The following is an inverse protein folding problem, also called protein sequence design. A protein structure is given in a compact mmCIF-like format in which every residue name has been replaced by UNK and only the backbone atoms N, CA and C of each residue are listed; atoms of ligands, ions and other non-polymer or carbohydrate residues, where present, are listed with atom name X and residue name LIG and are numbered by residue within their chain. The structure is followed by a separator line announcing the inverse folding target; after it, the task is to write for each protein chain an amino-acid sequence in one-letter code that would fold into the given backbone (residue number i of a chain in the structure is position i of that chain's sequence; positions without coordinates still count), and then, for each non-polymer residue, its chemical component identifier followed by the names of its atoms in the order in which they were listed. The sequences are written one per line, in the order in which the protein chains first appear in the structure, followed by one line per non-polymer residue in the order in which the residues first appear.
data_IF_107580540124
#
_entry.id   IF_107580540124
#
_cell.length_a   1.000
_cell.length_b   1.000
_cell.length_c   1.000
_cell.angle_alpha   90.00
_cell.angle_beta   90.00
_cell.angle_gamma   90.00
#
_symmetry.space_group_name_H-M   'P 1'
#
loop_
_entity.id
_entity.type
_entity.pdbx_description
1 polymer ?
#
# COMPACT_ATOMS: atom_id res chain seq x y z
N UNK A 1 -38.77 72.58 32.16
CA UNK A 1 -38.08 71.09 32.88
C UNK A 1 -37.67 70.50 31.88
N UNK A 2 -36.34 69.78 31.86
CA UNK A 2 -35.72 69.05 30.95
C UNK A 2 -36.47 67.32 31.48
N UNK A 3 -35.37 66.11 30.86
CA UNK A 3 -34.40 66.03 30.72
C UNK A 3 -33.97 65.32 29.38
N UNK A 4 -33.02 65.66 29.33
CA UNK A 4 -31.73 65.32 28.65
C UNK A 4 -31.51 63.88 28.54
N UNK A 5 -31.41 62.78 27.50
CA UNK A 5 -31.03 61.76 27.16
C UNK A 5 -29.80 61.75 26.46
N UNK A 6 -28.44 60.97 26.48
CA UNK A 6 -27.19 61.13 26.28
C UNK A 6 -27.66 59.78 24.79
N UNK A 7 -26.81 60.20 23.96
CA UNK A 7 -26.37 59.14 22.82
C UNK A 7 -25.10 58.59 23.88
N UNK A 8 -25.13 57.24 23.40
CA UNK A 8 -23.84 56.19 23.43
C UNK A 8 -23.79 55.11 22.60
N UNK A 9 -23.08 55.52 21.58
CA UNK A 9 -22.61 54.62 21.03
C UNK A 9 -21.55 53.17 21.66
N UNK A 10 -21.80 52.50 21.08
CA UNK A 10 -20.65 51.07 21.62
C UNK A 10 -21.20 50.42 22.33
N UNK A 11 -21.74 48.80 21.54
CA UNK A 11 -21.34 47.78 22.02
C UNK A 11 -21.72 46.68 21.07
N UNK A 12 -20.43 46.45 20.85
CA UNK A 12 -19.61 44.76 20.13
C UNK A 12 -20.56 43.86 19.97
N UNK A 13 -20.88 43.34 18.84
CA UNK A 13 -21.15 41.99 18.26
C UNK A 13 -20.52 40.77 18.39
N UNK A 14 -20.00 40.56 19.73
CA UNK A 14 -19.38 39.36 19.78
C UNK A 14 -19.36 38.70 19.04
N UNK A 15 -18.79 38.18 17.94
CA UNK A 15 -18.83 37.56 16.82
C UNK A 15 -18.12 36.22 17.47
N UNK A 16 -18.74 34.84 17.59
CA UNK A 16 -18.65 33.68 18.65
C UNK A 16 -17.54 33.49 17.50
N UNK A 17 -16.36 33.46 17.46
CA UNK A 17 -15.40 32.90 16.87
C UNK A 17 -15.38 31.30 17.39
N UNK A 18 -15.34 30.90 15.80
CA UNK A 18 -16.06 28.84 15.50
C UNK A 18 -14.40 28.86 16.61
N UNK A 19 -14.88 27.93 17.16
CA UNK A 19 -14.05 26.91 17.73
C UNK A 19 -12.63 26.30 16.81
N UNK A 20 -11.58 27.17 16.28
CA UNK A 20 -10.78 26.10 15.42
C UNK A 20 -10.61 24.86 16.32
N UNK A 21 -10.99 24.20 15.12
CA UNK A 21 -10.39 22.58 15.12
C UNK A 21 -8.87 22.37 15.93
N UNK A 22 -8.78 21.05 16.59
CA UNK A 22 -7.14 21.02 16.09
C UNK A 22 -6.73 21.14 15.24
N UNK A 23 -5.40 21.74 15.00
CA UNK A 23 -4.48 22.38 13.96
C UNK A 23 -3.76 21.28 13.30
N UNK A 24 -4.14 20.76 12.61
CA UNK A 24 -3.74 19.55 11.76
C UNK A 24 -2.00 19.49 11.81
N UNK A 25 -1.13 18.72 11.73
CA UNK A 25 0.48 18.84 11.16
C UNK A 25 0.72 18.71 9.92
N UNK A 26 1.61 19.54 9.86
CA UNK A 26 2.09 19.94 7.87
C UNK A 26 2.52 18.44 7.64
N UNK A 27 2.68 17.71 6.44
CA UNK A 27 3.30 17.31 5.56
C UNK A 27 4.62 17.87 5.43
N UNK A 28 6.53 17.12 5.68
CA UNK A 28 7.44 17.33 5.12
C UNK A 28 7.60 16.98 3.86
N UNK A 29 8.11 17.59 3.05
CA UNK A 29 8.64 17.52 2.05
C UNK A 29 9.65 16.43 1.47
N UNK A 30 9.61 15.25 0.79
CA UNK A 30 10.95 14.54 0.62
C UNK A 30 12.31 15.33 0.09
N UNK A 31 13.43 15.02 0.71
CA UNK A 31 13.98 15.52 0.62
C UNK A 31 15.51 14.35 -0.17
N UNK A 32 14.89 13.68 -1.10
CA UNK A 32 15.65 12.76 -2.06
C UNK A 32 16.66 12.79 -2.63
N UNK A 33 16.82 14.35 -3.19
CA UNK A 33 17.96 14.69 -3.81
C UNK A 33 19.77 15.18 -2.41
N UNK A 34 19.16 15.26 -1.49
CA UNK A 34 20.09 14.92 0.00
C UNK A 34 20.86 13.80 0.37
N UNK A 35 20.72 12.60 0.05
CA UNK A 35 21.07 11.83 0.05
C UNK A 35 22.16 11.36 -0.83
N UNK A 36 23.46 11.05 -0.63
CA UNK A 36 24.78 10.66 -1.13
C UNK A 36 24.52 9.44 -2.06
N UNK A 37 23.78 8.81 -1.66
CA UNK A 37 23.30 6.92 -2.40
C UNK A 37 23.13 7.34 -2.85
N UNK A 38 22.04 8.43 -3.36
CA UNK A 38 20.77 8.18 -4.04
C UNK A 38 21.14 9.33 -5.22
N UNK A 39 20.70 8.50 -6.40
CA UNK A 39 21.15 9.29 -8.35
C UNK A 39 19.62 9.37 -8.41
N UNK A 40 19.48 10.40 -9.13
CA UNK A 40 17.79 10.41 -10.64
C UNK A 40 18.54 10.44 -11.68
N UNK A 41 19.61 9.58 -12.07
CA UNK A 41 19.76 9.53 -13.33
C UNK A 41 19.81 7.72 -12.86
N UNK A 42 19.09 7.55 -14.27
CA UNK A 42 18.87 5.78 -14.94
C UNK A 42 19.98 5.35 -14.33
N UNK A 43 20.00 4.06 -13.57
CA UNK A 43 21.24 3.48 -13.84
C UNK A 43 21.39 2.69 -15.02
N UNK A 44 22.93 2.50 -14.96
CA UNK A 44 23.75 1.71 -15.82
C UNK A 44 23.65 0.21 -16.44
N UNK A 45 23.46 -0.20 -14.87
CA UNK A 45 24.05 -1.58 -14.85
C UNK A 45 22.44 -2.53 -15.57
N UNK A 46 22.94 -3.53 -16.45
CA UNK A 46 21.95 -4.86 -17.01
C UNK A 46 20.99 -4.56 -15.94
N UNK A 47 21.31 -5.40 -15.12
CA UNK A 47 20.02 -5.77 -14.02
C UNK A 47 19.08 -4.92 -13.63
N UNK A 48 20.11 -3.37 -13.30
CA UNK A 48 19.05 -2.25 -12.25
C UNK A 48 18.33 -1.75 -13.75
N UNK A 49 18.68 -1.79 -14.92
CA UNK A 49 17.96 -1.56 -15.94
C UNK A 49 16.60 -2.28 -16.21
N UNK A 50 17.17 -3.28 -16.52
CA UNK A 50 15.76 -4.35 -16.75
C UNK A 50 14.74 -4.44 -15.42
N UNK A 51 15.38 -3.96 -13.72
CA UNK A 51 14.56 -4.01 -12.93
C UNK A 51 13.80 -2.91 -13.27
N UNK A 52 14.22 -1.24 -13.23
CA UNK A 52 13.60 -0.14 -13.95
C UNK A 52 12.61 -0.16 -15.25
N UNK A 53 13.07 -1.06 -16.42
CA UNK A 53 12.15 -1.13 -17.25
C UNK A 53 10.90 -1.64 -17.03
N UNK A 54 11.13 -2.90 -16.33
CA UNK A 54 10.10 -4.16 -16.03
C UNK A 54 8.97 -3.14 -14.98
N UNK A 55 9.72 -2.89 -14.39
CA UNK A 55 8.52 -2.64 -13.11
C UNK A 55 7.99 -0.93 -12.82
N UNK A 56 8.76 0.04 -14.04
CA UNK A 56 8.76 1.55 -14.01
C UNK A 56 9.15 1.83 -12.81
N UNK A 57 9.96 1.36 -11.84
CA UNK A 57 10.88 2.22 -10.97
C UNK A 57 11.27 3.44 -11.13
N UNK A 58 11.16 3.83 -9.95
CA UNK A 58 11.26 5.67 -10.12
C UNK A 58 12.49 5.93 -9.12
N UNK A 59 13.06 6.76 -9.38
CA UNK A 59 14.07 7.46 -9.26
C UNK A 59 13.60 7.82 -7.46
N UNK A 60 14.38 8.07 -6.57
CA UNK A 60 15.77 7.93 -6.27
C UNK A 60 16.17 6.34 -6.26
N UNK A 61 17.26 6.38 -7.18
CA UNK A 61 18.44 4.61 -7.48
C UNK A 61 19.04 5.06 -6.37
N UNK A 62 18.88 3.66 -5.70
CA UNK A 62 20.50 3.25 -4.48
C UNK A 62 21.49 3.12 -5.66
N UNK A 63 22.42 3.75 -5.60
CA UNK A 63 23.24 3.30 -6.33
C UNK A 63 25.13 2.30 -5.87
N UNK A 64 24.12 2.39 -4.25
CA UNK A 64 25.29 1.12 -3.24
C UNK A 64 24.74 -0.03 -4.08
N UNK A 65 23.65 -0.14 -4.49
CA UNK A 65 22.87 -1.86 -4.75
C UNK A 65 23.97 -2.03 -5.94
N UNK A 66 24.65 -3.46 -5.55
CA UNK A 66 25.24 -4.13 -6.63
C UNK A 66 24.26 -5.12 -7.53
N UNK A 67 24.99 -5.05 -8.86
CA UNK A 67 24.22 -5.47 -10.31
C UNK A 67 23.60 -7.10 -9.42
N UNK A 68 24.23 -8.06 -9.07
CA UNK A 68 23.69 -9.18 -8.59
C UNK A 68 23.05 -9.46 -7.64
N UNK A 69 22.52 -7.82 -6.24
CA UNK A 69 21.44 -7.94 -5.62
C UNK A 69 19.91 -7.66 -6.74
N UNK A 70 20.40 -6.85 -7.41
CA UNK A 70 19.59 -6.33 -9.14
C UNK A 70 19.08 -7.61 -9.20
N UNK A 71 20.09 -8.57 -10.14
CA UNK A 71 19.62 -9.75 -10.64
C UNK A 71 18.59 -10.75 -9.55
N UNK A 72 18.98 -10.51 -8.58
CA UNK A 72 18.20 -11.68 -7.56
C UNK A 72 16.66 -10.83 -7.07
N UNK A 73 16.90 -9.30 -6.89
CA UNK A 73 15.34 -8.51 -7.32
C UNK A 73 14.73 -8.74 -8.56
N UNK A 74 15.51 -9.00 -9.59
CA UNK A 74 14.48 -9.21 -10.79
C UNK A 74 13.95 -10.47 -10.99
N UNK A 75 14.64 -11.43 -9.88
CA UNK A 75 14.15 -13.25 -10.41
C UNK A 75 13.20 -13.42 -9.53
N UNK A 76 13.22 -13.04 -8.07
CA UNK A 76 12.05 -12.85 -7.19
C UNK A 76 11.02 -12.17 -7.87
N UNK A 77 11.00 -11.44 -8.44
CA UNK A 77 9.71 -10.60 -8.86
C UNK A 77 9.23 -11.60 -9.97
N UNK A 78 10.06 -11.51 -10.90
CA UNK A 78 9.32 -12.35 -11.86
C UNK A 78 8.87 -13.63 -11.46
N UNK A 79 9.29 -14.30 -11.01
CA UNK A 79 8.76 -15.51 -10.17
C UNK A 79 7.02 -15.30 -9.09
N UNK A 80 7.14 -14.10 -8.67
CA UNK A 80 6.18 -13.67 -8.32
C UNK A 80 5.14 -13.46 -9.03
N UNK A 81 5.74 -12.36 -10.48
CA UNK A 81 4.84 -12.14 -11.75
C UNK A 81 4.07 -13.59 -11.73
N UNK A 82 4.97 -14.64 -11.85
CA UNK A 82 3.92 -16.27 -12.24
C UNK A 82 2.89 -16.62 -11.49
N UNK A 83 3.50 -16.29 -10.01
CA UNK A 83 2.32 -16.56 -9.09
C UNK A 83 1.06 -15.82 -9.19
N UNK A 84 1.40 -14.71 -9.66
CA UNK A 84 0.10 -13.58 -9.49
C UNK A 84 -0.16 -13.74 -10.88
N UNK A 85 -0.46 -14.76 -11.95
CA UNK A 85 -1.08 -14.45 -13.11
C UNK A 85 -1.71 -15.67 -13.19
N UNK A 86 -3.46 -15.40 -13.74
CA UNK A 86 -4.31 -16.03 -14.16
C UNK A 86 -4.71 -17.19 -14.71
N UNK A 87 -4.55 -17.97 -14.10
CA UNK A 87 -5.01 -19.61 -14.83
C UNK A 87 -2.97 -20.02 -15.10
N UNK A 88 -2.06 -19.70 -14.32
CA UNK A 88 -0.73 -19.79 -14.26
C UNK A 88 -0.72 -21.15 -13.64
N UNK A 89 -0.11 -22.14 -13.48
CA UNK A 89 0.10 -23.30 -12.58
C UNK A 89 0.54 -23.23 -11.25
N UNK A 90 1.55 -22.18 -11.08
CA UNK A 90 2.21 -21.37 -10.03
C UNK A 90 1.09 -20.26 -9.07
N UNK A 91 -0.05 -20.15 -9.76
CA UNK A 91 -0.90 -19.83 -8.69
C UNK A 91 -2.35 -20.37 -7.89
N UNK A 92 -1.53 -21.49 -7.58
CA UNK A 92 -2.31 -22.69 -7.06
C UNK A 92 -2.06 -22.14 -5.44
N UNK A 93 -1.04 -21.37 -5.04
CA UNK A 93 -0.64 -20.46 -3.71
C UNK A 93 -1.69 -19.56 -3.59
N UNK A 94 -2.39 -19.28 -4.00
CA UNK A 94 -3.08 -18.17 -3.73
C UNK A 94 -4.78 -18.27 -4.87
N UNK A 95 -5.06 -19.05 -5.08
CA UNK A 95 -6.17 -19.95 -5.61
C UNK A 95 -7.14 -20.19 -4.64
N UNK A 96 -7.74 -19.60 -4.23
CA UNK A 96 -8.28 -20.32 -2.75
C UNK A 96 -9.99 -20.70 -3.01
N UNK A 97 -10.24 -21.62 -3.74
CA UNK A 97 -11.79 -21.92 -3.72
C UNK A 97 -12.47 -22.11 -3.09
N UNK A 98 -12.09 -22.48 -1.34
CA UNK A 98 -13.23 -22.30 -0.47
C UNK A 98 -13.50 -20.98 0.07
N UNK A 99 -12.84 -20.14 -0.31
CA UNK A 99 -13.29 -18.74 0.08
C UNK A 99 -14.30 -18.17 -1.11
N UNK A 100 -14.15 -18.84 -1.80
CA UNK A 100 -15.40 -18.45 -2.96
C UNK A 100 -15.70 -16.76 -3.61
N UNK A 101 -14.36 -16.13 -3.57
CA UNK A 101 -14.18 -14.90 -3.82
C UNK A 101 -12.92 -15.12 -5.27
N UNK A 102 -13.13 -14.00 -5.59
CA UNK A 102 -12.58 -13.60 -6.91
C UNK A 102 -10.95 -13.12 -5.90
N UNK A 103 -10.07 -13.34 -6.14
CA UNK A 103 -8.62 -13.64 -5.60
C UNK A 103 -8.07 -11.82 -6.47
N UNK A 104 -7.98 -12.34 -8.05
CA UNK A 104 -7.58 -11.56 -8.64
C UNK A 104 -8.22 -9.82 -8.92
N UNK A 105 -9.68 -9.99 -8.52
CA UNK A 105 -10.37 -8.92 -7.53
C UNK A 105 -9.97 -8.36 -6.79
N UNK A 106 -9.98 -8.94 -5.95
CA UNK A 106 -9.65 -8.42 -4.68
C UNK A 106 -7.51 -7.67 -4.70
N UNK A 107 -6.51 -8.64 -5.36
CA UNK A 107 -5.41 -8.09 -5.50
C UNK A 107 -5.70 -6.57 -6.09
N UNK A 108 -6.23 -6.30 -7.41
CA UNK A 108 -6.53 -5.31 -8.19
C UNK A 108 -7.25 -4.25 -7.37
N UNK A 109 -8.25 -4.49 -6.71
CA UNK A 109 -8.94 -3.26 -5.50
C UNK A 109 -7.98 -2.70 -5.06
N UNK A 110 -7.14 -4.11 -3.74
CA UNK A 110 -5.88 -3.14 -2.93
C UNK A 110 -5.03 -2.49 -3.31
N UNK A 111 -4.30 -2.77 -4.87
CA UNK A 111 -3.52 -2.04 -5.70
C UNK A 111 -4.44 -0.96 -5.77
N UNK A 112 -5.70 -0.61 -6.59
CA UNK A 112 -6.08 0.83 -6.37
C UNK A 112 -6.13 1.40 -5.51
N UNK A 113 -6.34 0.37 -3.97
CA UNK A 113 -6.33 1.66 -2.69
C UNK A 113 -4.77 2.34 -2.44
N UNK A 114 -4.08 1.27 -2.76
CA UNK A 114 -2.49 2.07 -2.80
C UNK A 114 -2.02 3.22 -3.40
N UNK A 115 -3.00 3.08 -4.71
CA UNK A 115 -2.91 4.32 -5.07
C UNK A 115 -3.46 5.74 -4.99
N UNK A 116 -4.72 5.32 -4.50
CA UNK A 116 -5.46 6.27 -3.80
C UNK A 116 -4.82 7.16 -3.09
N UNK A 117 -4.58 6.42 -1.84
CA UNK A 117 -3.48 6.80 -1.03
C UNK A 117 -2.72 8.00 -1.02
N UNK A 118 -1.86 7.59 -2.17
CA UNK A 118 -0.57 8.48 -2.34
C UNK A 118 -1.08 9.37 -3.41
N UNK A 119 -2.46 9.53 -4.14
CA UNK A 119 -2.90 10.69 -4.68
C UNK A 119 -3.46 11.50 -4.06
N UNK A 120 -3.81 10.88 -2.55
CA UNK A 120 -4.35 11.94 -2.03
C UNK A 120 -3.09 12.44 -0.67
N UNK A 121 -2.23 12.39 -1.10
CA UNK A 121 -0.98 12.74 -0.10
C UNK A 121 -0.47 14.15 -0.71
N UNK A 122 0.01 14.66 -0.28
CA UNK A 122 0.11 16.23 -0.07
C UNK A 122 1.91 15.82 -0.61
N UNK A 123 1.72 16.19 -2.12
CA UNK A 123 3.50 16.45 -2.80
C UNK A 123 3.10 17.70 -3.49
N UNK A 124 3.78 18.65 -3.47
CA UNK A 124 3.90 20.08 -4.43
C UNK A 124 4.03 19.31 -5.94
N UNK A 125 4.50 18.63 -6.33
CA UNK A 125 4.50 17.76 -7.91
C UNK A 125 3.93 16.70 -8.12
N UNK A 126 2.50 17.41 -8.29
CA UNK A 126 1.64 16.81 -8.66
C UNK A 126 1.77 15.49 -9.89
N UNK A 127 2.66 15.43 -10.66
CA UNK A 127 2.77 15.21 -11.74
C UNK A 127 3.91 13.50 -11.20
N UNK A 128 5.12 13.85 -10.47
CA UNK A 128 5.65 13.13 -9.28
C UNK A 128 4.56 11.95 -8.50
N UNK A 129 3.62 12.95 -8.00
CA UNK A 129 2.53 11.63 -7.15
C UNK A 129 1.94 11.02 -7.73
N UNK A 130 1.16 11.23 -9.37
CA UNK A 130 0.72 10.26 -10.02
C UNK A 130 1.82 9.25 -10.51
N UNK A 131 3.17 9.54 -10.55
CA UNK A 131 4.13 8.43 -11.84
C UNK A 131 4.32 7.58 -10.43
N UNK A 132 4.14 8.20 -8.75
CA UNK A 132 4.36 7.36 -7.86
C UNK A 132 3.10 6.13 -7.56
N UNK A 133 2.22 6.90 -7.35
CA UNK A 133 0.94 6.16 -7.37
C UNK A 133 0.40 5.03 -8.32
N UNK A 134 0.47 5.41 -9.24
CA UNK A 134 1.06 4.13 -10.96
C UNK A 134 1.77 3.35 -10.78
N UNK A 135 3.15 3.70 -10.52
CA UNK A 135 4.29 2.47 -10.38
C UNK A 135 3.75 1.49 -9.01
N UNK A 136 3.37 2.21 -8.16
CA UNK A 136 2.55 1.00 -6.66
C UNK A 136 1.54 0.52 -7.09
N UNK A 137 1.34 0.60 -7.62
CA UNK A 137 -0.43 -0.10 -8.29
C UNK A 137 -0.17 -1.46 -8.88
N UNK A 138 1.17 -1.73 -9.75
CA UNK A 138 1.82 -3.15 -10.03
C UNK A 138 2.89 -3.29 -9.50
N UNK A 139 2.75 -2.94 -7.66
CA UNK A 139 4.48 -3.38 -6.89
C UNK A 139 4.00 -4.11 -5.60
N UNK A 140 2.20 -4.65 -5.95
CA UNK A 140 1.60 -5.46 -4.73
C UNK A 140 1.28 -7.02 -5.45
N UNK A 141 2.02 -7.90 -4.72
CA UNK A 141 1.89 -9.24 -4.67
C UNK A 141 1.20 -10.26 -3.87
N UNK A 142 0.52 -11.07 -4.21
CA UNK A 142 0.11 -12.24 -3.13
C UNK A 142 1.47 -12.97 -2.91
N UNK A 143 1.78 -13.71 -2.10
CA UNK A 143 2.85 -14.49 -1.44
C UNK A 143 1.73 -16.11 -1.35
N UNK A 144 0.58 -15.99 -0.39
CA UNK A 144 -0.33 -17.02 -0.43
C UNK A 144 -1.32 -16.36 -0.29
N UNK A 145 -2.31 -17.38 -0.26
CA UNK A 145 -3.89 -17.25 0.09
C UNK A 145 -4.02 -18.16 0.45
N UNK A 146 -5.22 -18.17 1.85
CA UNK A 146 -5.68 -19.28 1.88
C UNK A 146 -7.03 -18.77 2.52
N UNK A 147 -8.49 -19.34 2.58
CA UNK A 147 -9.44 -19.05 3.28
C UNK A 147 -10.76 -19.78 3.10
N UNK A 148 -11.97 -19.85 3.22
CA UNK A 148 -13.00 -20.30 3.52
C UNK A 148 -14.24 -19.78 3.78
N UNK A 149 -15.55 -20.24 3.19
CA UNK A 149 -16.95 -19.46 3.86
C UNK A 149 -17.74 -19.58 4.52
N UNK A 150 -18.63 -19.20 5.36
CA UNK A 150 -19.63 -19.74 5.86
C UNK A 150 -20.98 -20.41 5.37
N UNK A 151 -20.88 -20.00 4.19
CA UNK A 151 -21.90 -20.38 3.11
C UNK A 151 -23.08 -19.45 2.61
N UNK A 152 -22.55 -18.41 3.23
CA UNK A 152 -23.42 -16.65 3.20
C UNK A 152 -22.74 -15.94 2.20
N UNK A 153 -21.43 -16.00 1.97
CA UNK A 153 -20.76 -15.41 0.87
C UNK A 153 -19.48 -14.36 1.76
N UNK A 154 -19.59 -14.69 3.23
CA UNK A 154 -18.46 -13.95 4.14
C UNK A 154 -17.74 -14.93 4.44
N UNK A 155 -16.23 -14.81 4.69
CA UNK A 155 -15.17 -15.97 4.69
C UNK A 155 -15.31 -16.26 6.51
N UNK A 156 -14.97 -17.34 6.27
CA UNK A 156 -15.05 -18.22 7.60
C UNK A 156 -13.76 -17.72 8.40
N UNK A 157 -12.80 -18.28 7.95
CA UNK A 157 -10.99 -17.56 8.40
C UNK A 157 -10.34 -17.37 6.63
N UNK A 158 -9.18 -16.32 6.86
CA UNK A 158 -8.46 -15.96 5.74
C UNK A 158 -7.20 -15.49 6.42
N UNK A 159 -6.09 -16.22 5.64
CA UNK A 159 -5.10 -15.84 5.70
C UNK A 159 -4.45 -15.81 4.31
N UNK A 160 -3.73 -14.37 4.48
CA UNK A 160 -3.26 -13.89 3.27
C UNK A 160 -1.85 -13.11 3.74
N UNK A 161 -0.94 -13.64 3.04
CA UNK A 161 0.38 -13.18 2.36
C UNK A 161 0.62 -12.11 1.36
N UNK A 162 0.92 -10.96 1.97
CA UNK A 162 1.36 -10.79 0.74
C UNK A 162 2.80 -9.34 0.62
N UNK A 163 3.23 -9.12 0.11
CA UNK A 163 4.64 -8.17 -0.44
C UNK A 163 4.46 -6.79 -1.08
N UNK A 164 4.45 -5.77 -0.87
CA UNK A 164 4.53 -4.48 -1.39
C UNK A 164 6.24 -4.17 -1.73
N UNK A 165 6.17 -4.05 -2.90
CA UNK A 165 7.66 -3.08 -3.18
C UNK A 165 7.91 -1.81 -3.26
N UNK A 166 8.56 -1.26 -2.88
CA UNK A 166 9.15 0.13 -3.26
C UNK A 166 8.61 0.57 -4.48
N UNK A 167 8.19 1.99 -5.00
CA UNK A 167 8.21 2.12 -6.25
C UNK A 167 8.87 3.00 -6.72
N UNK A 168 10.01 3.18 -6.07
CA UNK A 168 11.30 3.92 -6.24
C UNK A 168 12.30 2.75 -6.44
N UNK A 169 13.59 3.00 -6.96
CA UNK A 169 14.80 2.37 -7.46
C UNK A 169 15.96 1.92 -6.11
N UNK A 170 15.26 1.78 -5.01
CA UNK A 170 15.91 1.69 -3.72
C UNK A 170 15.50 0.04 -3.22
N UNK A 171 15.05 -0.41 -3.88
CA UNK A 171 14.76 -1.83 -3.38
C UNK A 171 14.11 -2.48 -2.77
N UNK A 172 13.83 -1.62 -1.56
CA UNK A 172 12.60 -1.98 -0.02
C UNK A 172 11.64 -2.24 -0.84
N UNK A 173 11.76 -3.19 0.30
CA UNK A 173 9.85 -4.21 0.47
C UNK A 173 9.06 -4.43 1.88
N UNK A 174 7.92 -4.51 1.84
CA UNK A 174 6.97 -4.95 3.11
C UNK A 174 6.60 -5.82 2.84
N UNK A 175 6.89 -7.66 3.78
CA UNK A 175 5.56 -8.40 3.98
C UNK A 175 4.86 -8.26 4.84
N UNK A 176 3.38 -8.80 4.36
CA UNK A 176 2.09 -8.84 5.41
C UNK A 176 1.66 -10.06 5.51
N UNK A 177 1.67 -10.16 6.68
CA UNK A 177 0.46 -11.47 7.25
C UNK A 177 -0.62 -11.14 7.61
N UNK A 178 -2.01 -10.80 6.93
CA UNK A 178 -3.04 -11.19 7.28
C UNK A 178 -4.06 -11.95 8.09
N UNK A 179 -4.21 -12.38 9.34
CA UNK A 179 -5.11 -13.66 9.26
C UNK A 179 -6.96 -12.87 9.91
N UNK A 180 -7.69 -13.45 9.48
CA UNK A 180 -9.14 -13.31 9.70
C UNK A 180 -9.21 -14.67 10.20
N UNK A 181 -10.67 -14.56 11.22
CA UNK A 181 -11.39 -15.40 11.64
C UNK A 181 -12.36 -15.30 12.23
N UNK A 182 -13.64 -15.70 12.17
CA UNK A 182 -15.19 -14.82 12.81
C UNK A 182 -16.26 -15.90 12.14
N UNK A 183 -16.51 -16.41 14.12
CA UNK A 183 -17.36 -17.86 13.56
C UNK A 183 -18.36 -17.09 14.84
N UNK A 184 -20.18 -16.94 14.37
CA UNK A 184 -21.05 -16.48 15.31
C UNK A 184 -21.15 -18.21 15.60
N UNK A 185 -21.52 -18.22 17.51
CA UNK A 185 -21.88 -19.02 17.79
C UNK A 185 -23.16 -18.76 18.70
N UNK A 186 -24.26 -19.06 18.63
CA UNK A 186 -25.54 -19.22 18.95
C UNK A 186 -25.71 -18.67 20.82
N UNK A 187 -24.74 -19.10 21.33
CA UNK A 187 -24.41 -18.82 23.42
C UNK A 187 -23.27 -18.58 22.88
N UNK A 188 -23.01 -17.25 23.51
CA UNK A 188 -21.69 -16.34 24.07
C UNK A 188 -20.74 -15.32 22.45
N UNK A 189 -19.53 -15.04 23.16
CA UNK A 189 -18.67 -13.77 22.31
C UNK A 189 -18.31 -14.71 21.70
N UNK A 190 -18.62 -14.31 20.10
CA UNK A 190 -18.39 -15.48 18.92
C UNK A 190 -16.43 -15.63 18.84
N UNK A 191 -16.13 -16.65 18.36
CA UNK A 191 -14.81 -16.39 17.78
C UNK A 191 -14.20 -15.95 17.02
N UNK A 192 -13.81 -14.60 17.30
CA UNK A 192 -13.22 -13.86 16.54
C UNK A 192 -11.97 -13.95 16.79
N UNK A 193 -10.91 -13.79 16.18
CA UNK A 193 -9.52 -13.16 15.30
C UNK A 193 -9.30 -12.71 14.46
N UNK A 194 -8.47 -11.29 14.43
CA UNK A 194 -8.45 -10.72 13.32
C UNK A 194 -6.87 -9.83 13.56
N UNK A 195 -5.63 -10.00 12.77
CA UNK A 195 -4.14 -9.47 12.98
C UNK A 195 -3.83 -9.15 11.35
N UNK A 196 -3.07 -8.05 11.67
CA UNK A 196 -2.09 -7.79 10.36
C UNK A 196 -0.65 -7.58 10.87
N UNK A 197 0.05 -8.30 10.60
CA UNK A 197 1.78 -8.31 10.49
C UNK A 197 2.19 -7.91 9.38
N UNK A 198 3.44 -6.69 9.93
CA UNK A 198 3.89 -6.08 8.67
C UNK A 198 5.20 -6.02 8.77
N UNK A 199 6.65 -5.92 8.13
CA UNK A 199 8.00 -6.18 8.39
C UNK A 199 8.45 -5.64 7.21
N UNK A 200 9.57 -4.58 7.26
CA UNK A 200 9.90 -3.81 6.18
C UNK A 200 11.33 -5.33 5.86
N UNK A 201 11.73 -5.67 4.88
CA UNK A 201 12.55 -6.19 3.80
C UNK A 201 13.76 -5.62 3.37
N UNK A 202 15.21 -6.02 3.97
CA UNK A 202 16.07 -5.60 2.93
C UNK A 202 16.49 -6.25 1.94
N UNK A 203 16.96 -5.86 0.69
CA UNK A 203 17.43 -6.69 -0.40
C UNK A 203 18.23 -7.90 -0.32
N UNK A 204 19.23 -7.82 1.36
CA UNK A 204 19.58 -8.71 1.57
C UNK A 204 19.42 -10.20 2.34
N UNK A 205 17.40 -10.11 2.34
CA UNK A 205 16.52 -10.81 2.62
C UNK A 205 15.64 -11.34 1.15
N UNK A 206 16.31 -11.33 0.07
CA UNK A 206 15.68 -11.33 -1.21
C UNK A 206 15.79 -12.80 -1.29
N UNK A 207 15.21 -13.72 -1.58
CA UNK A 207 15.27 -15.18 -2.22
C UNK A 207 13.87 -15.79 -3.03
N UNK A 208 15.16 -15.73 -4.24
CA UNK A 208 14.60 -15.90 -5.56
C UNK A 208 14.04 -17.74 -5.77
N UNK A 209 14.81 -18.17 -4.69
CA UNK A 209 14.09 -19.90 -5.08
C UNK A 209 13.20 -19.74 -3.76
N UNK A 210 12.67 -18.91 -3.04
CA UNK A 210 11.72 -19.27 -2.50
C UNK A 210 11.03 -17.87 -2.48
N UNK A 211 10.64 -17.35 -3.64
CA UNK A 211 9.71 -15.82 -3.70
C UNK A 211 8.64 -15.75 -2.74
N UNK A 212 7.76 -16.92 -2.23
CA UNK A 212 6.50 -17.07 -1.35
C UNK A 212 6.78 -16.79 -0.03
N UNK A 213 8.31 -16.72 0.64
CA UNK A 213 8.20 -16.83 1.35
C UNK A 213 7.94 -15.35 2.24
N UNK A 214 6.84 -15.27 3.55
CA UNK A 214 6.78 -14.37 4.02
C UNK A 214 7.49 -13.69 5.17
N UNK A 215 8.48 -12.93 5.21
CA UNK A 215 9.22 -12.70 6.45
C UNK A 215 8.72 -12.15 7.82
N UNK A 216 7.14 -11.41 7.42
CA UNK A 216 6.59 -10.79 8.51
C UNK A 216 6.06 -11.89 10.24
N UNK A 217 5.86 -13.55 9.62
CA UNK A 217 5.65 -14.49 10.56
C UNK A 217 6.96 -15.20 10.87
N UNK A 218 6.87 -16.11 11.94
CA UNK A 218 7.94 -17.35 11.92
C UNK A 218 6.92 -18.16 13.03
N UNK A 219 7.04 -19.72 13.15
CA UNK A 219 6.54 -20.82 13.66
C UNK A 219 7.02 -20.56 15.11
N UNK A 220 6.49 -20.23 16.16
CA UNK A 220 6.84 -20.65 17.54
C UNK A 220 6.82 -21.94 17.70
N UNK A 221 7.67 -22.33 19.27
CA UNK A 221 7.63 -24.07 19.26
C UNK A 221 6.62 -24.86 18.91
N UNK A 222 5.01 -24.11 19.72
CA UNK A 222 4.35 -24.77 18.83
C UNK A 222 3.44 -25.17 17.76
N UNK A 223 4.87 -24.70 16.82
CA UNK A 223 3.93 -24.93 15.35
C UNK A 223 2.71 -23.70 15.14
N UNK A 224 2.72 -23.04 15.75
CA UNK A 224 1.52 -21.35 15.70
C UNK A 224 2.30 -20.26 15.38
N UNK A 225 1.47 -20.10 14.04
CA UNK A 225 2.43 -18.97 13.66
C UNK A 225 1.87 -17.43 14.00
N UNK A 226 3.33 -16.85 14.54
CA UNK A 226 2.67 -15.40 15.14
C UNK A 226 3.61 -14.31 14.03
N UNK A 227 4.18 -13.35 14.81
CA UNK A 227 5.06 -12.33 14.17
C UNK A 227 5.83 -12.51 14.68
N UNK A 228 6.74 -12.44 13.57
CA UNK A 228 8.20 -12.12 13.85
C UNK A 228 8.97 -11.56 14.72
N UNK A 229 10.12 -11.64 15.30
CA UNK A 229 10.34 -10.69 16.38
C UNK A 229 10.62 -8.66 15.99
N UNK A 230 10.97 -8.88 14.36
CA UNK A 230 11.25 -7.60 13.80
C UNK A 230 10.03 -7.15 13.41
N UNK A 231 8.57 -8.36 13.06
CA UNK A 231 7.58 -7.66 12.57
C UNK A 231 6.84 -6.53 13.64
N UNK A 232 5.91 -5.57 12.83
CA UNK A 232 4.99 -4.66 13.66
C UNK A 232 3.69 -5.54 13.82
N UNK A 233 3.09 -5.73 14.67
CA UNK A 233 1.82 -5.75 14.88
C UNK A 233 1.64 -4.69 14.92
N UNK A 234 0.63 -4.30 13.50
CA UNK A 234 -0.33 -3.30 12.85
C UNK A 234 -1.76 -3.56 13.71
N UNK A 235 -2.35 -4.18 14.01
CA UNK A 235 -3.26 -4.71 14.53
C UNK A 235 -3.51 -6.25 15.01
N UNK A 236 -3.89 -6.61 16.65
CA UNK A 236 -4.30 -7.47 17.04
C UNK A 236 -5.61 -7.96 17.46
N UNK A 237 -6.45 -8.77 17.32
CA UNK A 237 -7.63 -9.06 18.34
C UNK A 237 -7.40 -10.49 18.55
N UNK A 238 -8.17 -10.96 19.97
CA UNK A 238 -8.84 -12.01 20.01
C UNK A 238 -9.78 -11.94 21.09
N UNK A 239 -10.72 -12.38 20.56
CA UNK A 239 -11.79 -12.04 21.32
C UNK A 239 -12.25 -10.84 21.90
N UNK A 240 -12.78 -10.07 22.74
CA UNK A 240 -12.90 -8.82 22.98
C UNK A 240 -11.80 -8.12 23.40
N UNK A 241 -10.28 -8.78 23.40
CA UNK A 241 -9.25 -7.95 23.51
C UNK A 241 -8.78 -7.44 22.07
N UNK A 242 -8.56 -6.32 21.94
CA UNK A 242 -7.87 -5.30 20.96
C UNK A 242 -6.47 -4.67 20.82
N UNK A 243 -5.67 -4.64 20.66
CA UNK A 243 -4.46 -3.86 20.42
C UNK A 243 -4.16 -3.26 19.07
N UNK A 244 -3.78 -1.75 18.93
CA UNK A 244 -3.52 -1.60 17.44
C UNK A 244 -2.50 -0.78 17.33
N UNK A 245 -1.32 -0.50 16.48
CA UNK A 245 -0.37 0.22 16.62
C UNK A 245 -0.43 1.55 17.05
N UNK A 246 0.78 2.18 17.01
CA UNK A 246 0.95 3.96 17.31
C UNK A 246 1.83 4.33 15.94
N UNK A 247 1.74 5.78 15.68
CA UNK A 247 2.34 6.61 14.75
C UNK A 247 4.15 5.93 15.29
N UNK A 248 4.43 5.78 16.07
CA UNK A 248 6.23 5.67 16.14
C UNK A 248 6.58 4.12 15.71
N UNK A 249 5.71 3.40 15.30
CA UNK A 249 5.86 2.19 15.40
C UNK A 249 5.93 1.44 14.03
N UNK A 250 4.54 2.53 13.33
CA UNK A 250 5.17 2.45 12.26
C UNK A 250 5.36 3.18 10.69
N UNK A 251 6.23 4.59 11.47
CA UNK A 251 6.68 5.36 10.57
C UNK A 251 8.21 4.62 9.88
N UNK A 252 8.95 3.70 10.36
CA UNK A 252 9.81 3.02 9.57
C UNK A 252 9.32 2.60 8.22
N UNK A 253 8.25 2.59 7.96
CA UNK A 253 7.47 1.27 6.87
C UNK A 253 7.81 3.14 5.85
N UNK A 254 7.42 4.15 6.12
CA UNK A 254 7.58 5.22 5.57
C UNK A 254 8.92 4.89 4.47
N UNK A 255 10.23 4.96 5.33
CA UNK A 255 11.16 5.07 5.21
C UNK A 255 11.78 3.96 4.07
N UNK A 256 10.72 3.03 4.19
CA UNK A 256 11.21 1.02 3.29
C UNK A 256 10.29 1.40 1.86
N UNK A 257 9.05 2.45 2.02
CA UNK A 257 8.49 2.59 1.01
C UNK A 257 8.92 4.07 -0.01
N UNK A 258 9.27 4.45 0.92
CA UNK A 258 9.37 6.30 0.07
C UNK A 258 10.39 6.95 -0.04
N UNK A 259 11.33 6.52 0.86
CA UNK A 259 12.75 6.81 0.83
C UNK A 259 12.45 8.14 1.46
N UNK A 260 11.51 8.48 2.46
CA UNK A 260 10.87 9.53 3.08
C UNK A 260 10.28 9.58 4.68
N UNK A 261 10.38 10.55 5.43
CA UNK A 261 10.19 10.33 6.32
C UNK A 261 9.41 11.54 6.91
N UNK A 262 7.73 11.52 7.27
CA UNK A 262 6.98 12.65 7.04
C UNK A 262 6.43 13.42 6.40
N UNK A 263 6.51 12.14 4.65
CA UNK A 263 5.71 13.08 3.93
C UNK A 263 4.54 12.71 3.97
N UNK A 264 4.09 11.60 4.21
CA UNK A 264 2.60 11.11 4.48
C UNK A 264 2.36 11.11 6.29
N UNK A 265 0.87 11.14 5.98
CA UNK A 265 0.31 11.22 7.29
C UNK A 265 0.75 9.37 7.38
N UNK A 266 0.58 9.60 9.65
CA UNK A 266 0.40 8.21 10.04
C UNK A 266 -1.19 7.98 9.67
N UNK A 267 -2.06 8.35 9.01
CA UNK A 267 -3.39 7.61 8.55
C UNK A 267 -3.31 7.12 7.47
N UNK A 268 -2.39 7.80 6.22
CA UNK A 268 -2.30 7.61 5.18
C UNK A 268 -1.70 6.06 5.30
N UNK A 269 -0.60 6.23 6.32
CA UNK A 269 0.69 4.80 6.21
C UNK A 269 0.15 3.62 7.12
N UNK A 270 -1.10 3.53 7.82
CA UNK A 270 -1.70 2.98 8.21
C UNK A 270 -2.65 2.34 6.94
N UNK A 271 -3.41 2.81 6.02
CA UNK A 271 -4.05 2.63 5.13
C UNK A 271 -3.37 2.30 3.66
N UNK A 272 -2.45 2.14 3.32
CA UNK A 272 -0.93 1.23 3.09
C UNK A 272 -0.85 0.66 3.13
N UNK A 273 -0.64 0.34 4.95
CA UNK A 273 -0.58 -1.31 5.29
C UNK A 273 -1.77 -2.15 5.31
N UNK A 274 -3.00 -1.32 4.95
CA UNK A 274 -4.01 -1.87 5.22
C UNK A 274 -4.13 -2.75 4.10
N UNK A 275 -3.82 -1.52 2.90
CA UNK A 275 -4.54 -1.87 1.23
C UNK A 275 -3.19 -3.00 0.53
N UNK A 276 -2.46 -2.83 1.43
CA UNK A 276 -1.05 -3.72 0.48
C UNK A 276 -1.24 -5.09 1.71
N UNK A 277 -1.69 -4.95 3.01
CA UNK A 277 -2.25 -6.31 3.70
C UNK A 277 -3.50 -6.82 3.41
N UNK A 278 -4.24 -6.50 2.51
CA UNK A 278 -5.49 -6.95 2.03
C UNK A 278 -6.34 -6.81 2.85
N UNK A 279 -6.21 -5.83 4.25
CA UNK A 279 -7.47 -5.86 5.03
C UNK A 279 -8.69 -5.33 4.77
N UNK A 280 -9.96 -6.10 5.04
CA UNK A 280 -11.45 -5.88 5.01
C UNK A 280 -11.84 -5.70 3.57
N UNK A 281 -10.52 -7.35 2.61
CA UNK A 281 -11.74 -6.87 1.50
C UNK A 281 -12.12 -8.37 1.09
N UNK A 282 -12.29 -9.11 1.95
CA UNK A 282 -12.59 -10.25 2.03
C UNK A 282 -14.24 -10.57 2.32
N UNK A 283 -14.96 -9.65 2.05
CA UNK A 283 -16.44 -9.27 2.88
C UNK A 283 -16.81 -9.72 4.22
N UNK A 284 -15.48 -9.68 5.38
CA UNK A 284 -15.91 -9.77 6.13
C UNK A 284 -16.42 -8.94 7.31
N UNK A 285 -17.42 -9.78 8.12
CA UNK A 285 -18.23 -9.52 8.66
C UNK A 285 -18.13 -8.35 9.81
N UNK A 286 -16.98 -8.79 10.77
CA UNK A 286 -16.48 -7.96 11.93
C UNK A 286 -14.89 -6.89 11.26
N UNK A 287 -15.48 -5.82 11.08
CA UNK A 287 -14.71 -4.62 10.75
C UNK A 287 -13.77 -4.19 11.75
N UNK A 288 -14.57 -3.99 13.33
CA UNK A 288 -14.49 -3.13 14.24
C UNK A 288 -13.12 -2.84 14.71
N UNK A 289 -12.04 -3.61 14.82
CA UNK A 289 -10.66 -3.61 14.76
C UNK A 289 -10.09 -2.77 14.04
N UNK A 290 -10.10 -3.36 12.43
CA UNK A 290 -9.10 -2.06 11.58
C UNK A 290 -10.31 -0.89 11.63
N UNK A 291 -11.06 -0.59 12.07
CA UNK A 291 -11.73 1.02 11.98
C UNK A 291 -11.46 1.28 12.63
N UNK A 292 -11.45 0.85 14.20
CA UNK A 292 -10.62 1.30 15.71
C UNK A 292 -9.53 2.18 15.53
N UNK A 293 -8.59 1.25 14.07
CA UNK A 293 -7.32 1.51 14.56
C UNK A 293 -6.53 2.23 13.34
N UNK A 294 -7.63 3.01 12.52
CA UNK A 294 -8.27 3.85 11.82
C UNK A 294 -8.35 5.25 12.43
N UNK A 295 -9.07 4.91 13.09
CA UNK A 295 -9.96 6.56 14.18
C UNK A 295 -8.81 7.24 15.13
N UNK A 296 -7.66 6.27 15.73
CA UNK A 296 -6.54 6.99 16.33
C UNK A 296 -5.69 7.51 15.64
N UNK A 297 -5.89 7.82 14.25
CA UNK A 297 -4.99 8.57 13.25
C UNK A 297 -5.85 9.65 12.59
N UNK A 298 -4.91 10.89 12.14
CA UNK A 298 -5.50 12.07 11.58
C UNK A 298 -4.64 12.25 10.26
N UNK A 299 -5.34 12.75 9.30
CA UNK A 299 -4.72 13.49 7.98
C UNK A 299 -3.93 14.60 8.22
N UNK A 300 -2.61 14.60 7.51
CA UNK A 300 -1.87 15.92 7.33
C UNK A 300 -2.80 17.09 6.93
N UNK A 301 -2.27 17.84 7.32
CA UNK A 301 -2.93 19.17 6.63
C UNK A 301 -2.70 19.42 4.82
N UNK A 302 -4.12 19.25 4.01
CA UNK A 302 -4.48 19.21 2.69
C UNK A 302 -4.01 17.24 2.17
N UNK A 303 -4.11 16.71 2.53
CA UNK A 303 -4.56 15.38 2.44
C UNK A 303 -5.74 14.78 1.82
N UNK A 304 -6.35 13.93 1.40
CA UNK A 304 -7.60 13.38 1.01
C UNK A 304 -7.32 11.82 1.50
N UNK A 305 -8.56 11.25 1.42
CA UNK A 305 -8.56 9.85 0.44
C UNK A 305 -8.53 9.35 -0.77
N UNK A 306 -8.46 10.57 -1.62
CA UNK A 306 -8.26 9.90 -2.99
C UNK A 306 -8.63 9.25 -4.16
N UNK A 307 -10.03 8.82 -3.41
CA UNK A 307 -10.67 7.88 -4.38
C UNK A 307 -11.14 9.02 -5.61
N UNK A 308 -11.16 9.92 -5.18
CA UNK A 308 -11.87 10.31 -6.63
C UNK A 308 -11.03 10.46 -7.61
N UNK A 309 -9.75 10.89 -7.06
CA UNK A 309 -8.83 10.90 -8.10
C UNK A 309 -8.55 9.20 -8.95
N UNK A 310 -8.72 8.26 -7.81
CA UNK A 310 -8.67 6.83 -8.01
C UNK A 310 -9.21 6.33 -9.57
N UNK A 311 -10.57 6.99 -9.26
CA UNK A 311 -11.89 6.74 -10.52
C UNK A 311 -11.36 7.46 -11.74
N UNK A 312 -10.25 8.21 -12.14
CA UNK A 312 -9.91 8.75 -13.36
C UNK A 312 -8.84 7.92 -13.86
N UNK A 313 -8.30 7.78 -12.96
CA UNK A 313 -6.52 6.61 -13.24
C UNK A 313 -7.37 5.32 -13.76
N UNK A 314 -8.40 4.53 -12.81
CA UNK A 314 -8.86 3.57 -13.27
C UNK A 314 -9.63 3.46 -14.90
N UNK A 315 -10.22 4.22 -15.13
CA UNK A 315 -11.12 5.04 -16.60
C UNK A 315 -9.92 4.77 -17.39
N UNK A 316 -8.99 5.61 -17.39
CA UNK A 316 -7.95 5.21 -17.90
C UNK A 316 -6.78 4.11 -18.64
N UNK A 317 -6.81 3.44 -17.23
CA UNK A 317 -6.02 2.21 -17.42
C UNK A 317 -7.47 0.85 -18.05
N UNK A 318 -8.84 0.91 -17.88
CA UNK A 318 -9.23 0.57 -18.92
C UNK A 318 -9.51 0.54 -19.99
N UNK A 319 -9.59 2.01 -20.46
CA UNK A 319 -9.36 2.33 -21.57
C UNK A 319 -7.59 1.70 -22.67
N UNK A 320 -6.55 1.90 -21.74
CA UNK A 320 -5.60 0.92 -22.37
C UNK A 320 -5.46 -0.64 -21.85
N UNK A 321 -6.39 -1.02 -21.20
CA UNK A 321 -6.55 -2.55 -21.45
C UNK A 321 -6.99 -3.19 -22.71
N UNK A 322 -8.55 -2.59 -22.67
CA UNK A 322 -9.37 -2.24 -24.35
C UNK A 322 -8.74 -2.61 -25.20
N UNK A 323 -7.79 -1.72 -25.54
CA UNK A 323 -6.26 -1.82 -26.36
C UNK A 323 -5.02 -2.81 -26.75
N UNK A 324 -4.79 -3.43 -25.76
CA UNK A 324 -3.94 -4.32 -25.53
C UNK A 324 -3.86 -5.91 -26.65
N UNK A 325 -3.93 -6.49 -27.09
CA UNK A 325 -4.14 -7.48 -28.43
C UNK A 325 -4.52 -9.06 -27.27
N UNK A 326 -5.76 -9.08 -28.12
CA UNK A 326 -6.44 -10.41 -27.32
C UNK A 326 -5.76 -11.96 -27.33
N UNK A 327 -4.21 -11.76 -27.95
CA UNK A 327 -3.47 -13.27 -28.24
C UNK A 327 -2.30 -13.12 -27.12
N UNK A 328 -1.96 -12.06 -26.99
CA UNK A 328 -1.40 -11.97 -25.81
C UNK A 328 -0.91 -13.06 -24.81
N UNK A 329 0.30 -13.64 -24.58
CA UNK A 329 0.63 -14.57 -23.21
C UNK A 329 -0.43 -13.92 -21.74
N UNK A 330 -1.04 -15.10 -20.70
CA UNK A 330 -1.47 -14.26 -19.86
C UNK A 330 -0.56 -13.15 -19.33
N UNK A 331 -1.14 -12.09 -19.43
CA UNK A 331 -0.31 -11.00 -18.08
C UNK A 331 -0.83 -10.74 -16.94
N UNK A 332 0.39 -10.97 -16.07
CA UNK A 332 0.30 -10.73 -14.40
C UNK A 332 0.14 -9.85 -14.20
N UNK A 333 -1.37 -9.90 -13.47
CA UNK A 333 -1.70 -8.67 -12.72
C UNK A 333 -1.16 -8.04 -12.04
N UNK A 334 0.12 -7.50 -11.52
CA UNK A 334 0.87 -6.37 -11.28
C UNK A 334 1.35 -6.05 -12.28
N UNK A 335 1.90 -6.36 -13.48
CA UNK A 335 2.16 -5.68 -14.76
C UNK A 335 1.00 -4.91 -15.84
N UNK A 336 0.05 -5.78 -15.26
CA UNK A 336 -1.09 -5.02 -16.36
C UNK A 336 -1.29 -3.90 -15.79
N UNK A 337 -1.33 -3.48 -14.25
CA UNK A 337 -1.32 -2.37 -13.61
C UNK A 337 -0.59 -1.23 -13.90
N UNK A 338 0.58 -2.02 -14.23
CA UNK A 338 1.69 -0.51 -14.86
C UNK A 338 1.55 0.08 -16.05
N UNK A 339 0.71 -0.68 -16.43
CA UNK A 339 0.16 -0.06 -18.17
C UNK A 339 0.01 1.95 -18.21
N UNK A 340 -0.44 2.17 -16.60
CA UNK A 340 -0.13 3.65 -17.15
C UNK A 340 1.20 4.09 -16.06
N UNK A 341 2.05 3.82 -15.78
CA UNK A 341 3.15 3.84 -15.30
C UNK A 341 4.15 4.07 -16.37
N UNK A 342 3.86 3.36 -17.42
CA UNK A 342 4.82 2.24 -18.96
C UNK A 342 4.25 4.21 -20.29
N UNK A 343 3.21 4.49 -19.88
CA UNK A 343 2.76 5.58 -20.44
C UNK A 343 3.52 7.30 -20.43
N UNK A 344 3.79 7.13 -19.01
CA UNK A 344 4.67 8.56 -18.39
C UNK A 344 6.11 8.33 -19.14
N UNK A 345 6.83 6.95 -19.13
CA UNK A 345 8.38 6.48 -19.82
C UNK A 345 8.26 7.37 -20.89
N UNK A 346 7.16 6.74 -21.77
CA UNK A 346 7.56 7.49 -23.55
C UNK A 346 7.15 8.73 -23.66
N UNK A 347 6.56 9.77 -23.49
CA UNK A 347 6.57 11.01 -23.31
C UNK A 347 7.44 11.92 -23.05
N UNK A 348 8.71 11.38 -22.47
CA UNK A 348 10.08 12.32 -21.97
C UNK A 348 10.95 11.78 -22.99
N UNK A 349 10.50 11.21 -24.27
CA UNK A 349 11.77 11.11 -25.40
C UNK A 349 11.99 11.77 -26.54
N UNK A 350 11.34 13.18 -26.84
CA UNK A 350 10.93 13.40 -28.20
C UNK A 350 10.95 14.98 -28.32
N UNK A 351 11.70 15.69 -28.43
CA UNK A 351 12.17 16.82 -29.05
C UNK A 351 13.30 17.37 -28.29
N UNK A 352 14.35 17.21 -29.21
CA UNK A 352 15.66 17.45 -29.20
C UNK A 352 16.60 17.18 -30.15
N UNK A 353 16.12 17.75 -31.19
CA UNK A 353 17.41 17.28 -32.69
C UNK A 353 16.33 17.93 -33.65
N UNK A 354 16.49 19.01 -34.09
CA UNK A 354 16.84 19.54 -35.76
C UNK A 354 17.53 21.10 -35.78
N UNK A 355 18.42 21.44 -36.76
CA UNK A 355 19.30 22.27 -36.60
C UNK A 355 18.29 23.42 -36.84
#
# INVERSE_FOLDING_TARGET
MPPKRKAADGESGSSKKAATGPKLKKSKAPKWSEVSEYSFEKPTGEWARKCVERWCLLAPYDTSISEKRWEDYYNERVALDKVNSSGAPESKEIVSEELGQDTWKILRKAAGDLAAVVLGSKLEDEERKKQIARTLMGSLYFLELWGNDEGDGSPREVQAKSRLYSPFGAGGSIDFFYRYHFRMRMYGNGERFTSLYAKSRMLAELDPKDPTKCSATKFNANKVLKAAPDAVTVFDRNGSKSKGTTAANIKSFEEALFAAEGWISPLKLVEVLFAAGTVIRYNEYDKETPESVLEKFNYFDGETNGKALLTQEFKTLSELEAKEPSGQAVVPIPQRLLLLARQDGVSGGGEGSSK
#
